data_IF_022355783445
#
_entry.id   IF_022355783445
#
_cell.length_a   1.000
_cell.length_b   1.000
_cell.length_c   1.000
_cell.angle_alpha   90.00
_cell.angle_beta   90.00
_cell.angle_gamma   90.00
#
_symmetry.space_group_name_H-M   'P 1'
#
loop_
_entity.id
_entity.type
_entity.pdbx_description
1 polymer ?
#
# COMPACT_ATOMS: atom_id res chain seq x y z
N UNK A 1 24.04 0.21 6.40
CA UNK A 1 22.85 1.23 6.61
C UNK A 1 21.49 0.63 6.26
N UNK A 2 20.60 1.37 6.73
CA UNK A 2 19.32 1.04 7.39
C UNK A 2 18.22 1.43 6.96
N UNK A 3 18.00 0.62 6.02
CA UNK A 3 16.27 1.10 5.03
C UNK A 3 15.31 0.95 6.13
N UNK A 4 14.49 2.10 6.40
CA UNK A 4 13.55 2.52 6.99
C UNK A 4 12.23 2.91 6.37
N UNK A 5 12.49 2.97 5.13
CA UNK A 5 10.98 2.95 4.19
C UNK A 5 11.05 2.68 2.79
N UNK A 6 10.37 2.43 1.76
CA UNK A 6 10.33 1.77 0.75
C UNK A 6 8.90 2.37 0.05
N UNK A 7 9.08 2.88 -1.32
CA UNK A 7 7.85 3.39 -1.94
C UNK A 7 7.61 2.39 -2.87
N UNK A 8 6.04 1.62 -3.06
CA UNK A 8 6.17 0.80 -3.82
C UNK A 8 4.86 1.52 -4.87
N UNK A 9 5.34 1.25 -6.17
CA UNK A 9 4.56 1.43 -7.28
C UNK A 9 3.59 0.23 -8.02
N UNK A 10 2.39 -0.14 -7.56
CA UNK A 10 1.63 -0.82 -8.08
C UNK A 10 0.41 -0.86 -8.54
N UNK A 11 -0.01 -2.10 -9.34
CA UNK A 11 -1.93 -1.34 -10.02
C UNK A 11 -2.76 -1.21 -8.32
N UNK A 12 -3.86 -0.47 -8.97
CA UNK A 12 -4.96 -0.47 -8.23
C UNK A 12 -6.33 -1.08 -8.91
N UNK A 13 -5.67 -1.78 -10.70
CA UNK A 13 -6.91 -2.38 -10.77
C UNK A 13 -7.33 -4.10 -10.27
N UNK A 14 -8.39 -4.13 -10.65
CA UNK A 14 -9.36 -5.47 -9.69
C UNK A 14 -9.14 -6.45 -10.44
N UNK A 15 -8.39 -6.69 -11.96
CA UNK A 15 -8.55 -7.33 -12.86
C UNK A 15 -7.52 -8.20 -13.49
N UNK A 16 -6.60 -8.30 -12.29
CA UNK A 16 -5.54 -9.02 -11.97
C UNK A 16 -5.78 -10.85 -12.17
N UNK A 17 -4.80 -10.99 -11.89
CA UNK A 17 -4.74 -12.47 -12.14
C UNK A 17 -4.36 -12.88 -10.68
N UNK A 18 -4.88 -13.87 -10.08
CA UNK A 18 -4.70 -13.85 -8.52
C UNK A 18 -3.24 -14.25 -7.84
N UNK A 19 -2.25 -14.57 -8.76
CA UNK A 19 -0.87 -15.00 -8.51
C UNK A 19 -0.30 -13.80 -8.40
N UNK A 20 -0.76 -12.64 -8.79
CA UNK A 20 -0.45 -10.98 -8.57
C UNK A 20 -0.49 -10.68 -7.39
N UNK A 21 -1.79 -11.34 -6.91
CA UNK A 21 -2.30 -10.81 -5.71
C UNK A 21 -1.32 -11.48 -4.25
N UNK A 22 -1.16 -13.29 -4.70
CA UNK A 22 -0.56 -13.46 -3.77
C UNK A 22 0.88 -13.05 -3.76
N UNK A 23 1.13 -12.84 -4.51
CA UNK A 23 3.07 -12.40 -4.80
C UNK A 23 3.23 -10.77 -4.18
N UNK A 24 2.18 -10.29 -4.10
CA UNK A 24 1.75 -8.79 -3.66
C UNK A 24 1.65 -9.31 -2.00
N UNK A 25 0.97 -9.87 -1.93
CA UNK A 25 0.61 -10.34 0.05
C UNK A 25 1.85 -10.92 0.21
N UNK A 26 2.58 -11.73 -0.13
CA UNK A 26 3.71 -12.02 0.18
C UNK A 26 5.17 -10.84 0.57
N UNK A 27 5.27 -10.32 -0.70
CA UNK A 27 6.38 -9.10 -0.49
C UNK A 27 5.52 -8.12 0.30
N UNK A 28 4.62 -7.78 0.84
CA UNK A 28 4.00 -7.05 1.87
C UNK A 28 4.52 -7.63 3.09
N UNK A 29 4.21 -9.09 2.93
CA UNK A 29 4.50 -9.72 4.60
C UNK A 29 6.15 -9.68 4.48
N UNK A 30 6.96 -9.49 4.11
CA UNK A 30 8.11 -10.04 4.01
C UNK A 30 8.88 -8.47 4.17
N UNK A 31 8.48 -7.28 3.68
CA UNK A 31 8.66 -5.97 3.74
C UNK A 31 8.59 -5.44 5.53
N UNK A 32 7.71 -5.93 6.02
CA UNK A 32 6.87 -5.84 7.08
C UNK A 32 7.57 -6.51 8.38
N UNK A 33 8.22 -7.71 8.03
CA UNK A 33 8.98 -8.94 8.48
C UNK A 33 9.81 -7.98 9.28
N UNK A 34 10.76 -6.86 8.12
CA UNK A 34 11.83 -6.23 8.64
C UNK A 34 11.85 -4.70 8.89
N UNK A 35 9.88 -4.77 9.52
CA UNK A 35 9.65 -3.35 9.68
C UNK A 35 10.14 -2.12 9.19
N UNK A 36 10.07 -2.57 7.88
CA UNK A 36 10.57 -1.61 6.79
C UNK A 36 9.02 -0.64 6.65
N UNK A 37 8.95 0.61 6.66
CA UNK A 37 7.45 1.16 6.17
C UNK A 37 7.18 1.18 5.05
N UNK A 38 5.86 1.05 4.35
CA UNK A 38 5.41 0.97 3.52
C UNK A 38 4.91 2.53 2.41
N UNK A 39 5.36 3.09 1.52
CA UNK A 39 4.87 4.57 1.23
C UNK A 39 4.45 3.95 -0.30
N UNK A 40 3.09 4.44 -0.70
CA UNK A 40 2.04 3.90 -1.86
C UNK A 40 1.52 4.61 -2.32
N UNK A 41 0.65 4.39 -3.29
CA UNK A 41 -0.43 5.45 -3.68
C UNK A 41 -2.17 5.56 -3.11
N UNK A 42 -2.06 5.08 -1.58
CA UNK A 42 -2.84 5.64 -0.88
C UNK A 42 -4.33 4.80 -1.76
N UNK A 43 -4.88 3.96 -2.55
CA UNK A 43 -5.65 3.33 -2.57
C UNK A 43 -6.22 1.91 -1.85
N UNK A 44 -7.23 1.61 -2.05
CA UNK A 44 -7.96 0.07 -1.02
C UNK A 44 -8.08 -0.90 -2.04
N UNK A 45 -7.84 -0.69 -3.54
CA UNK A 45 -8.30 -1.51 -4.35
C UNK A 45 -6.88 -2.41 -5.05
N UNK A 46 -7.29 -3.26 -5.35
CA UNK A 46 -6.09 -4.19 -6.37
C UNK A 46 -4.92 -4.65 -5.88
N UNK A 47 -3.93 -4.22 -6.25
CA UNK A 47 -2.52 -4.69 -5.47
C UNK A 47 -2.23 -4.25 -4.49
N UNK A 48 -2.50 -2.15 -4.85
CA UNK A 48 -2.17 -1.71 -3.43
C UNK A 48 -2.76 -1.98 -2.39
N UNK A 49 -4.22 -2.65 -2.30
CA UNK A 49 -4.70 -2.35 -1.46
C UNK A 49 -4.56 -3.68 -0.75
N UNK A 50 -3.62 -4.93 -1.59
CA UNK A 50 -3.27 -5.98 -1.01
C UNK A 50 -2.05 -5.45 -0.33
N UNK A 51 -1.67 -4.80 -0.39
CA UNK A 51 -0.08 -3.74 0.06
C UNK A 51 -0.44 -3.98 1.31
N UNK A 52 -1.49 -2.65 1.17
CA UNK A 52 -1.07 -1.56 2.39
C UNK A 52 -2.16 -2.71 3.53
N UNK A 53 -3.57 -3.63 3.21
CA UNK A 53 -3.88 -4.45 4.06
C UNK A 53 -3.17 -5.50 4.62
N UNK A 54 -2.32 -6.21 4.13
CA UNK A 54 -1.64 -6.73 4.55
C UNK A 54 -0.33 -6.34 5.29
N UNK A 55 0.27 -5.40 5.41
CA UNK A 55 1.35 -4.79 6.21
C UNK A 55 0.62 -4.33 7.18
N UNK A 56 -0.65 -3.91 7.48
CA UNK A 56 -1.30 -2.99 8.76
C UNK A 56 -1.72 -4.91 9.16
N UNK A 57 -1.70 -5.71 8.98
CA UNK A 57 -1.91 -7.07 9.39
C UNK A 57 -0.94 -7.53 10.17
N UNK A 58 0.26 -7.08 9.70
CA UNK A 58 1.63 -7.02 10.37
C UNK A 58 2.04 -6.07 11.12
N UNK A 59 1.23 -5.09 11.54
CA UNK A 59 1.67 -3.68 12.42
C UNK A 59 2.41 -3.39 11.96
N UNK A 60 2.44 -2.94 10.71
CA UNK A 60 3.96 -2.40 9.91
C UNK A 60 3.09 -0.61 9.52
N UNK A 61 3.94 0.23 9.34
CA UNK A 61 3.38 1.67 9.14
C UNK A 61 3.35 1.77 8.05
N UNK A 62 2.08 2.50 7.33
CA UNK A 62 1.87 2.84 5.96
C UNK A 62 1.52 3.76 5.60
N UNK A 63 2.01 4.81 4.87
CA UNK A 63 1.96 6.26 4.36
C UNK A 63 0.96 5.68 3.12
N UNK A 64 -0.23 6.76 2.45
CA UNK A 64 -0.37 6.70 1.36
C UNK A 64 -0.26 7.99 0.76
N UNK A 65 0.15 8.41 -0.52
CA UNK A 65 0.22 9.72 -1.03
C UNK A 65 -0.59 9.75 -2.47
N UNK A 66 -1.42 10.51 -2.57
CA UNK A 66 -3.08 10.65 -3.72
C UNK A 66 -2.77 12.06 -4.04
N UNK A 67 -2.40 12.20 -5.34
CA UNK A 67 -2.89 13.55 -5.85
C UNK A 67 -4.78 13.96 -5.24
N UNK A 68 -4.35 15.58 -5.12
CA UNK A 68 -6.22 15.25 -4.68
C UNK A 68 -7.46 15.73 -5.58
N UNK A 69 -6.79 15.30 -7.04
CA UNK A 69 -8.16 15.02 -8.11
C UNK A 69 -8.90 13.86 -7.96
N UNK A 70 -7.48 12.96 -6.94
CA UNK A 70 -8.35 11.03 -6.50
C UNK A 70 -8.47 11.43 -5.16
N UNK A 71 -8.49 11.69 -4.31
CA UNK A 71 -8.84 11.86 -3.29
C UNK A 71 -10.47 11.68 -2.82
N UNK A 72 -10.86 12.62 -3.76
CA UNK A 72 -12.44 12.74 -3.65
C UNK A 72 -13.46 11.12 -4.02
N UNK A 73 -11.89 10.48 -4.90
CA UNK A 73 -12.77 9.30 -5.12
C UNK A 73 -12.55 7.53 -3.68
N UNK A 74 -14.03 7.21 -3.93
CA UNK A 74 -13.94 6.37 -2.77
C UNK A 74 -13.02 5.13 -2.87
N UNK A 75 -11.78 4.92 -3.82
CA UNK A 75 -11.00 4.50 -3.79
C UNK A 75 -9.39 4.46 -2.22
N UNK A 76 -9.91 5.31 -1.72
CA UNK A 76 -8.55 5.78 -0.62
C UNK A 76 -9.18 4.76 0.80
N UNK A 77 -7.86 3.86 0.89
CA UNK A 77 -7.67 3.13 2.16
C UNK A 77 -7.55 4.27 3.57
N UNK A 78 -8.68 4.09 4.49
CA UNK A 78 -8.53 5.02 5.30
C UNK A 78 -8.16 4.42 6.49
N UNK A 79 -7.19 3.13 6.43
CA UNK A 79 -7.55 2.55 7.73
C UNK A 79 -5.67 2.14 7.32
N UNK A 80 -5.03 3.15 6.80
CA UNK A 80 -3.74 3.45 6.85
C UNK A 80 -2.83 4.51 8.02
N UNK A 81 -1.70 4.50 8.08
CA UNK A 81 -1.22 4.91 9.51
C UNK A 81 -1.52 6.88 9.04
N UNK A 82 -0.75 6.81 7.50
CA UNK A 82 -1.21 7.89 7.18
C UNK A 82 -1.53 8.35 5.96
N UNK A 83 -2.34 9.49 5.53
CA UNK A 83 -2.51 9.74 3.92
C UNK A 83 -2.51 11.06 3.42
N UNK A 84 -1.13 11.00 2.70
CA UNK A 84 -0.68 12.62 2.31
C UNK A 84 -1.55 12.69 1.38
N UNK A 85 -2.45 14.02 0.72
CA UNK A 85 -3.14 14.82 -0.32
C UNK A 85 -2.26 15.56 -1.35
N UNK A 86 -1.79 15.34 -2.13
CA UNK A 86 -0.86 16.03 -2.76
C UNK A 86 -1.32 16.90 -4.11
N UNK A 87 -1.04 18.33 -4.11
CA UNK A 87 -1.53 18.48 -5.36
C UNK A 87 -1.28 17.91 -6.85
#
# INVERSE_FOLDING_TARGET
>A
MTIKSITIYCSSSDKLSNKYYQDAEEISKLISSFKINIVYGGAKVGIMGVVAKTAKKYKNIVTGVIPNFLSEREIIFENIDELKIVD
#
